data_IF_833802835931
#
_entry.id   IF_833802835931
#
_cell.length_a   1.000
_cell.length_b   1.000
_cell.length_c   1.000
_cell.angle_alpha   90.00
_cell.angle_beta   90.00
_cell.angle_gamma   90.00
#
_symmetry.space_group_name_H-M   'P 1'
#
loop_
_entity.id
_entity.type
_entity.pdbx_description
1 polymer ?
#
# COMPACT_ATOMS: atom_id res chain seq x y z
N UNK A 1 -21.15 4.45 -11.93
CA UNK A 1 -22.03 4.78 -10.83
C UNK A 1 -21.41 3.88 -9.55
N UNK A 2 -21.03 4.61 -8.57
CA UNK A 2 -21.16 4.27 -6.86
C UNK A 2 -22.15 4.87 -6.57
N UNK A 3 -22.57 4.38 -5.79
CA UNK A 3 -23.59 3.75 -4.40
C UNK A 3 -23.94 2.75 -3.63
N UNK A 4 -25.04 3.13 -3.17
CA UNK A 4 -25.14 1.68 -1.92
C UNK A 4 -26.09 1.35 -2.89
N UNK A 5 -26.74 -0.37 -2.56
CA UNK A 5 -27.45 -0.92 -2.70
C UNK A 5 -28.82 -0.50 -3.77
N UNK A 6 -29.45 0.29 -2.77
CA UNK A 6 -30.51 1.25 -3.18
C UNK A 6 -30.23 2.20 -3.92
N UNK A 7 -29.42 2.55 -4.26
CA UNK A 7 -28.89 3.40 -5.62
C UNK A 7 -28.80 3.13 -6.53
N UNK A 8 -27.80 1.55 -6.50
CA UNK A 8 -28.06 1.22 -7.48
C UNK A 8 -28.52 0.74 -8.64
N UNK A 9 -30.01 -0.28 -7.63
CA UNK A 9 -30.85 -0.63 -7.84
C UNK A 9 -31.74 0.51 -9.12
N UNK A 10 -32.09 1.48 -8.11
CA UNK A 10 -32.60 2.60 -8.95
C UNK A 10 -32.08 2.87 -10.11
N UNK A 11 -30.81 3.30 -10.25
CA UNK A 11 -29.99 3.73 -11.14
C UNK A 11 -29.99 2.62 -12.53
N UNK A 12 -29.84 1.35 -11.96
CA UNK A 12 -30.00 0.36 -13.21
C UNK A 12 -31.31 -0.11 -13.42
N UNK A 13 -32.43 0.26 -12.81
CA UNK A 13 -33.42 0.21 -13.37
C UNK A 13 -33.94 1.36 -14.66
N UNK A 14 -32.80 2.37 -14.42
CA UNK A 14 -33.34 3.79 -15.72
C UNK A 14 -32.46 3.54 -16.38
N UNK A 15 -31.56 2.11 -16.92
CA UNK A 15 -30.71 2.20 -18.19
C UNK A 15 -30.97 1.15 -19.32
N UNK A 16 -30.69 1.29 -20.38
CA UNK A 16 -31.14 0.11 -21.14
C UNK A 16 -30.67 -1.12 -21.00
N UNK A 17 -31.98 -1.75 -21.21
CA UNK A 17 -32.09 -3.37 -21.13
C UNK A 17 -31.30 -4.24 -21.87
N UNK A 18 -31.26 -3.81 -22.75
CA UNK A 18 -30.01 -4.42 -23.88
C UNK A 18 -28.62 -4.92 -23.23
N UNK A 19 -28.19 -3.56 -22.51
CA UNK A 19 -26.51 -3.17 -22.29
C UNK A 19 -26.46 -4.07 -20.58
N UNK A 20 -25.14 -5.18 -20.71
CA UNK A 20 -25.26 -5.48 -19.34
C UNK A 20 -23.76 -4.66 -18.38
N UNK A 21 -23.98 -4.68 -17.25
CA UNK A 21 -23.24 -4.25 -16.06
C UNK A 21 -22.50 -5.06 -15.59
N UNK A 22 -21.44 -4.59 -15.02
CA UNK A 22 -20.71 -5.28 -13.89
C UNK A 22 -21.05 -4.52 -12.66
N UNK A 23 -21.26 -4.78 -11.37
CA UNK A 23 -21.42 -4.45 -10.74
C UNK A 23 -20.68 -5.27 -9.04
N UNK A 24 -19.41 -4.38 -8.52
CA UNK A 24 -18.74 -4.87 -7.47
C UNK A 24 -18.65 -3.63 -6.67
N UNK A 25 -17.98 -4.51 -5.49
CA UNK A 25 -17.71 -3.55 -4.35
C UNK A 25 -16.81 -2.64 -4.67
N UNK A 26 -17.52 -1.46 -4.02
CA UNK A 26 -16.20 0.03 -4.08
C UNK A 26 -15.56 -0.02 -3.03
N UNK A 27 -13.86 0.34 -3.43
CA UNK A 27 -13.04 0.28 -2.55
C UNK A 27 -12.50 1.90 -2.59
N UNK A 28 -12.47 2.67 -2.18
CA UNK A 28 -12.41 4.29 -2.40
C UNK A 28 -10.54 4.34 -2.29
N UNK A 29 -9.92 4.38 -3.38
CA UNK A 29 -8.91 4.44 -3.58
C UNK A 29 -8.49 6.00 -3.69
N UNK A 30 -7.05 5.66 -2.54
CA UNK A 30 -6.31 6.30 -2.31
C UNK A 30 -5.64 8.02 -2.81
N UNK A 31 -5.89 9.32 -2.07
CA UNK A 31 -5.39 10.09 -3.78
C UNK A 31 -4.07 10.21 -3.85
N UNK A 32 -3.49 10.60 -5.53
CA UNK A 32 -2.59 10.52 -5.69
C UNK A 32 -1.51 11.50 -4.92
N UNK A 33 -2.39 12.74 -3.85
CA UNK A 33 -0.92 13.22 -2.94
C UNK A 33 -0.73 12.74 -2.20
N UNK A 34 -1.17 11.65 -1.52
CA UNK A 34 -0.78 10.86 -0.31
C UNK A 34 0.43 10.12 -0.90
N UNK A 35 0.62 9.27 -1.87
CA UNK A 35 1.47 9.24 -2.32
C UNK A 35 2.87 9.66 -2.64
N UNK A 36 2.42 10.88 -3.44
CA UNK A 36 3.72 12.04 -3.64
C UNK A 36 3.98 12.72 -2.10
N UNK A 37 3.23 12.71 -0.78
CA UNK A 37 3.91 13.19 0.58
C UNK A 37 4.68 11.92 0.52
N UNK A 38 3.92 11.03 0.75
CA UNK A 38 5.04 9.89 1.11
C UNK A 38 6.56 9.74 0.44
N UNK A 39 6.89 9.96 -1.29
CA UNK A 39 8.11 10.07 -1.55
C UNK A 39 8.67 11.66 -1.05
N UNK A 40 8.50 12.51 -0.75
CA UNK A 40 8.92 13.71 -0.40
C UNK A 40 9.40 13.45 1.12
N UNK A 41 8.34 12.62 1.96
CA UNK A 41 8.98 12.35 3.03
C UNK A 41 10.58 11.70 3.23
N UNK A 42 10.44 10.24 2.26
CA UNK A 42 11.53 9.50 1.96
C UNK A 42 12.57 10.09 1.02
N UNK A 43 12.66 11.44 0.58
CA UNK A 43 13.14 12.52 -0.34
C UNK A 43 13.94 13.17 1.03
N UNK A 44 13.57 13.61 1.68
CA UNK A 44 14.14 14.48 2.94
C UNK A 44 14.82 13.31 4.07
N UNK A 45 14.55 12.40 4.19
CA UNK A 45 15.37 11.32 5.35
C UNK A 45 16.30 10.79 3.90
N UNK A 46 15.96 10.46 2.73
CA UNK A 46 17.61 10.39 2.32
C UNK A 46 18.51 11.67 2.13
N UNK A 47 18.57 12.26 2.31
CA UNK A 47 18.86 13.48 2.34
C UNK A 47 19.92 13.70 3.24
N UNK A 48 18.99 13.32 4.37
CA UNK A 48 19.46 13.66 5.91
C UNK A 48 20.47 12.66 6.00
N UNK A 49 20.22 11.50 5.69
CA UNK A 49 20.65 10.28 5.77
C UNK A 49 21.96 9.57 4.68
N UNK A 50 21.88 10.48 3.51
CA UNK A 50 23.04 10.34 2.44
C UNK A 50 22.72 9.25 1.79
N UNK A 51 21.67 8.63 1.30
CA UNK A 51 21.09 7.69 0.40
C UNK A 51 20.24 8.15 -0.56
N UNK A 52 19.81 6.83 -1.06
CA UNK A 52 18.50 7.20 -2.37
C UNK A 52 16.99 7.12 -1.61
N UNK A 53 16.10 7.98 -2.05
CA UNK A 53 14.92 7.84 -1.83
C UNK A 53 14.50 6.66 -2.05
N UNK A 54 14.66 6.19 -3.11
CA UNK A 54 14.58 4.08 -3.52
C UNK A 54 15.13 3.47 -2.29
N UNK A 55 16.01 3.46 -1.70
CA UNK A 55 16.13 2.69 -0.38
C UNK A 55 15.76 3.23 0.90
N UNK A 56 15.12 4.64 1.11
CA UNK A 56 14.13 4.64 2.19
C UNK A 56 13.11 3.98 2.19
N UNK A 57 13.04 4.70 0.93
CA UNK A 57 11.11 4.01 0.93
C UNK A 57 11.20 2.37 0.73
N UNK A 58 12.01 1.58 0.22
CA UNK A 58 12.25 0.07 0.65
C UNK A 58 12.21 -0.41 2.05
N UNK A 59 12.96 0.52 2.43
CA UNK A 59 13.09 0.54 4.47
C UNK A 59 11.73 0.74 4.85
N UNK A 60 10.81 1.78 4.72
CA UNK A 60 10.08 1.79 5.26
C UNK A 60 8.80 1.16 4.99
N UNK A 61 9.05 0.22 3.69
CA UNK A 61 7.93 -0.59 2.95
C UNK A 61 8.39 -1.73 4.03
N UNK A 62 9.42 -2.20 4.41
CA UNK A 62 10.05 -3.46 5.11
C UNK A 62 9.25 -3.03 6.35
N UNK A 63 9.28 -2.42 6.84
CA UNK A 63 8.86 -1.60 8.48
C UNK A 63 7.67 -1.49 8.68
N UNK A 64 7.10 -0.86 7.92
CA UNK A 64 5.47 -0.71 8.25
C UNK A 64 4.45 -0.89 7.40
N UNK A 65 4.87 -1.42 5.99
CA UNK A 65 3.87 -1.89 4.91
C UNK A 65 3.22 -2.92 5.69
N UNK A 66 1.82 -3.53 4.81
CA UNK A 66 1.13 -4.44 5.31
C UNK A 66 1.84 -5.98 4.90
N UNK A 67 2.12 -7.09 4.89
CA UNK A 67 2.79 -7.99 4.40
C UNK A 67 1.88 -9.27 4.68
N UNK A 68 2.33 -10.28 3.98
CA UNK A 68 1.66 -11.77 4.36
C UNK A 68 2.85 -12.81 4.08
N UNK A 69 2.76 -13.95 4.92
CA UNK A 69 3.99 -15.08 4.49
C UNK A 69 3.06 -16.21 3.53
N UNK A 70 3.88 -16.24 2.29
CA UNK A 70 3.60 -16.82 1.28
C UNK A 70 4.15 -18.22 1.10
N UNK A 71 3.87 -19.62 1.12
CA UNK A 71 4.73 -20.33 0.76
C UNK A 71 5.01 -21.00 -0.54
N UNK A 72 6.33 -20.96 -0.87
CA UNK A 72 6.45 -21.38 -2.66
C UNK A 72 6.99 -22.52 -2.68
N UNK A 73 7.00 -23.56 -3.58
CA UNK A 73 8.15 -24.65 -3.60
C UNK A 73 8.75 -24.23 -4.16
N UNK A 74 10.31 -24.91 -3.38
CA UNK A 74 11.84 -24.03 -3.60
C UNK A 74 12.22 -24.14 -4.83
N UNK A 75 11.72 -24.87 -6.11
CA UNK A 75 12.08 -25.08 -7.46
C UNK A 75 11.71 -23.75 -8.17
N UNK A 76 10.38 -22.93 -7.24
CA UNK A 76 9.58 -21.90 -8.30
C UNK A 76 10.82 -20.91 -7.42
N UNK A 77 10.89 -20.03 -9.05
CA UNK A 77 11.55 -18.55 -8.85
C UNK A 77 10.23 -17.74 -8.83
N UNK A 78 10.34 -16.87 -7.55
CA UNK A 78 9.82 -15.74 -7.26
C UNK A 78 9.75 -13.97 -8.04
N UNK A 79 11.02 -14.21 -8.70
CA UNK A 79 11.69 -12.83 -9.10
C UNK A 79 10.39 -12.98 -10.14
N UNK A 80 9.84 -11.47 -9.96
CA UNK A 80 8.64 -11.06 -11.07
C UNK A 80 7.41 -11.04 -10.92
N UNK A 81 7.08 -12.11 -9.86
CA UNK A 81 6.09 -12.26 -9.42
C UNK A 81 5.63 -11.30 -8.47
N UNK A 82 6.38 -10.86 -7.11
CA UNK A 82 6.19 -9.94 -6.40
C UNK A 82 7.57 -8.90 -6.53
N UNK A 83 6.69 -7.32 -6.50
CA UNK A 83 7.54 -6.73 -6.20
C UNK A 83 8.67 -6.52 -5.01
N UNK A 84 7.91 -6.66 -4.03
CA UNK A 84 8.52 -5.77 -2.52
C UNK A 84 9.11 -8.00 -1.80
N UNK A 85 9.73 -8.52 -1.68
CA UNK A 85 9.77 -9.63 -0.99
C UNK A 85 11.07 -9.98 -0.22
N UNK A 86 10.66 -10.73 0.31
CA UNK A 86 11.80 -11.84 1.20
C UNK A 86 12.03 -13.10 1.35
N UNK A 87 13.27 -13.72 1.62
CA UNK A 87 12.99 -15.18 2.12
C UNK A 87 12.61 -14.94 3.51
N UNK A 88 11.62 -15.95 4.30
CA UNK A 88 11.33 -15.93 5.57
C UNK A 88 12.09 -17.12 6.16
N UNK A 89 11.70 -18.31 5.67
CA UNK A 89 12.56 -19.42 6.20
C UNK A 89 11.85 -20.57 5.03
N UNK A 90 13.36 -21.72 5.41
CA UNK A 90 12.73 -22.73 4.04
C UNK A 90 12.20 -23.92 5.49
N UNK A 91 11.42 -24.53 4.72
CA UNK A 91 10.17 -25.86 5.45
C UNK A 91 10.15 -26.99 4.53
N UNK A 92 9.41 -27.71 5.09
CA UNK A 92 8.53 -29.03 4.16
C UNK A 92 7.12 -28.80 4.09
N UNK A 93 6.34 -28.94 2.81
CA UNK A 93 4.96 -29.01 3.27
C UNK A 93 4.83 -30.17 2.30
N UNK A 94 4.17 -31.10 2.85
CA UNK A 94 4.10 -32.76 2.42
C UNK A 94 4.78 -32.98 1.84
N UNK A 95 5.93 -33.48 2.63
CA UNK A 95 7.59 -33.98 2.37
C UNK A 95 7.87 -33.56 1.12
N UNK A 96 7.46 -32.31 0.58
CA UNK A 96 8.56 -31.35 -0.23
C UNK A 96 8.99 -29.90 0.49
N UNK A 97 10.17 -29.79 -0.02
CA UNK A 97 10.92 -28.61 -0.41
C UNK A 97 10.08 -27.11 0.03
N UNK A 98 9.62 -26.53 0.67
CA UNK A 98 8.54 -25.20 0.43
C UNK A 98 9.70 -23.76 0.99
N UNK A 99 9.90 -23.07 0.53
CA UNK A 99 10.03 -21.37 0.96
C UNK A 99 9.29 -20.73 1.36
N UNK A 100 9.30 -20.13 3.15
CA UNK A 100 8.02 -18.79 2.89
C UNK A 100 8.61 -17.47 3.13
N UNK A 101 8.26 -16.84 1.69
CA UNK A 101 8.63 -15.68 1.52
C UNK A 101 7.98 -14.60 2.26
N UNK A 102 8.02 -13.51 2.92
CA UNK A 102 7.46 -12.35 3.45
C UNK A 102 7.10 -11.58 2.31
N UNK A 103 5.92 -10.96 1.96
CA UNK A 103 5.48 -10.41 0.47
C UNK A 103 4.90 -9.05 1.06
N UNK A 104 5.47 -7.88 0.97
CA UNK A 104 4.76 -6.52 1.38
C UNK A 104 4.09 -5.52 0.05
N UNK A 105 2.99 -5.87 0.64
CA UNK A 105 2.41 -4.47 0.17
C UNK A 105 2.84 -2.69 -0.48
N UNK A 106 3.07 -2.31 -1.78
CA UNK A 106 3.70 -1.23 -1.67
C UNK A 106 2.61 -0.17 -2.04
N UNK A 107 3.22 1.27 -1.88
CA UNK A 107 2.54 2.13 -1.46
C UNK A 107 1.40 2.53 -2.31
N UNK A 108 1.39 2.10 -3.47
CA UNK A 108 0.33 2.37 -4.55
C UNK A 108 -0.70 1.39 -4.77
N UNK A 109 -0.72 0.38 -4.25
CA UNK A 109 -1.55 -0.88 -3.95
C UNK A 109 -2.53 -0.79 -2.04
N UNK A 110 -2.03 0.01 -1.77
CA UNK A 110 -2.28 0.47 -0.57
C UNK A 110 -3.98 0.94 -0.34
N UNK A 111 -4.78 0.69 0.58
CA UNK A 111 -6.21 1.84 0.80
C UNK A 111 -6.05 2.62 1.61
N UNK A 112 -6.96 3.51 1.56
CA UNK A 112 -6.71 5.08 2.89
C UNK A 112 -6.34 4.34 4.12
N UNK A 113 -6.77 3.73 4.82
CA UNK A 113 -6.68 3.23 6.08
C UNK A 113 -5.12 2.78 5.99
N UNK A 114 -4.62 1.61 5.30
CA UNK A 114 -3.61 1.32 4.95
C UNK A 114 -2.08 2.31 4.96
N UNK A 115 -2.29 3.04 4.22
CA UNK A 115 -1.60 4.72 3.52
C UNK A 115 -1.84 5.39 4.80
N UNK A 116 -3.20 5.98 5.38
CA UNK A 116 -2.94 6.57 6.72
C UNK A 116 -2.05 6.23 7.95
N UNK A 117 -1.92 4.59 7.88
CA UNK A 117 -1.09 4.25 9.23
C UNK A 117 0.40 4.39 8.74
N UNK A 118 0.87 3.87 7.37
CA UNK A 118 1.70 4.12 7.05
C UNK A 118 2.68 5.46 6.75
N UNK A 119 2.34 6.58 6.14
CA UNK A 119 2.13 7.92 5.92
C UNK A 119 2.57 7.88 7.40
N UNK A 120 1.66 8.33 8.81
CA UNK A 120 2.08 8.10 10.25
C UNK A 120 3.62 7.58 10.73
N UNK A 121 3.43 6.59 10.28
CA UNK A 121 4.79 6.12 10.62
C UNK A 121 5.93 6.81 9.78
N UNK A 122 5.90 7.23 8.99
CA UNK A 122 6.86 7.80 8.59
C UNK A 122 7.39 9.15 8.81
N UNK A 123 6.54 10.08 9.23
CA UNK A 123 6.50 11.28 9.89
C UNK A 123 6.72 11.02 11.24
N UNK A 124 6.72 9.75 11.80
CA UNK A 124 7.72 9.54 13.29
C UNK A 124 8.62 10.02 12.94
N UNK A 125 9.05 9.15 11.76
CA UNK A 125 10.65 8.38 11.52
C UNK A 125 11.28 9.89 11.31
N UNK A 126 10.90 10.59 10.55
CA UNK A 126 11.25 12.09 10.16
C UNK A 126 11.18 12.98 11.24
N UNK A 127 10.29 12.94 12.24
CA UNK A 127 10.18 13.93 13.45
C UNK A 127 11.29 13.27 13.96
N UNK A 128 12.01 12.04 14.71
CA UNK A 128 12.92 11.90 15.30
C UNK A 128 14.33 12.30 14.25
N UNK A 129 14.69 12.92 13.59
CA UNK A 129 15.24 13.09 12.86
C UNK A 129 15.56 14.48 12.59
N UNK A 130 14.59 15.23 13.29
CA UNK A 130 14.51 16.90 12.92
C UNK A 130 14.19 17.39 11.69
N UNK A 131 13.77 16.28 11.26
CA UNK A 131 13.38 16.79 9.98
C UNK A 131 11.84 17.41 9.60
N UNK A 132 11.43 18.84 9.01
CA UNK A 132 10.15 19.08 8.97
C UNK A 132 9.09 18.53 8.06
N UNK A 133 8.49 18.51 8.92
CA UNK A 133 7.09 17.41 8.09
C UNK A 133 5.49 18.68 8.20
N UNK A 134 4.98 18.40 7.23
CA UNK A 134 3.40 19.26 7.07
C UNK A 134 3.09 19.16 8.42
N UNK A 135 2.28 20.64 8.65
CA UNK A 135 1.32 20.95 9.79
C UNK A 135 0.88 20.33 10.27
N UNK A 136 0.17 19.63 11.60
CA UNK A 136 -0.96 18.74 11.98
C UNK A 136 -1.92 19.14 10.98
N UNK A 137 -2.53 20.14 11.02
CA UNK A 137 -3.78 20.61 10.27
C UNK A 137 -3.60 20.17 8.58
N UNK A 138 -2.41 20.48 7.95
CA UNK A 138 -2.37 19.87 6.67
C UNK A 138 -2.38 18.86 6.49
N UNK A 139 -1.50 17.55 7.27
CA UNK A 139 -1.68 16.31 7.78
C UNK A 139 -3.15 15.54 8.00
N UNK A 140 -4.01 16.05 8.40
CA UNK A 140 -5.47 15.49 9.07
C UNK A 140 -6.67 16.19 7.56
N UNK A 141 -6.16 17.31 6.72
CA UNK A 141 -6.73 17.64 5.38
C UNK A 141 -6.60 16.47 4.36
N UNK A 142 -4.87 16.11 4.49
CA UNK A 142 -4.38 15.20 3.51
C UNK A 142 -4.98 13.47 4.16
N UNK A 143 -5.39 13.27 5.24
CA UNK A 143 -5.97 12.15 5.51
C UNK A 143 -7.32 12.21 5.47
N UNK A 144 -8.12 13.23 5.58
CA UNK A 144 -9.87 13.55 5.34
C UNK A 144 -9.77 13.27 3.70
N UNK A 145 -9.09 13.38 2.75
CA UNK A 145 -9.42 13.24 1.32
C UNK A 145 -9.24 12.12 1.01
N UNK A 146 -8.57 11.11 2.00
CA UNK A 146 -8.24 9.18 1.48
C UNK A 146 -9.41 8.80 2.27
N UNK A 147 -9.87 9.16 3.16
CA UNK A 147 -11.58 8.10 3.54
C UNK A 147 -12.47 8.08 2.67
#
# INVERSE_FOLDING_TARGET
>A
MVGTPKQLIIWLAGQNKDKQFEVSPYHKKRSLDANAYCWVLCTKIADTLLTSKEDIYLQMIKRYAPSILIPVRAEKEVKGFFKYYELFETSTINNKPADYYRVWKGSSDMDASEMTKFIDCIIADAKEMDIETLPPSEIQRLKEMWK
#
